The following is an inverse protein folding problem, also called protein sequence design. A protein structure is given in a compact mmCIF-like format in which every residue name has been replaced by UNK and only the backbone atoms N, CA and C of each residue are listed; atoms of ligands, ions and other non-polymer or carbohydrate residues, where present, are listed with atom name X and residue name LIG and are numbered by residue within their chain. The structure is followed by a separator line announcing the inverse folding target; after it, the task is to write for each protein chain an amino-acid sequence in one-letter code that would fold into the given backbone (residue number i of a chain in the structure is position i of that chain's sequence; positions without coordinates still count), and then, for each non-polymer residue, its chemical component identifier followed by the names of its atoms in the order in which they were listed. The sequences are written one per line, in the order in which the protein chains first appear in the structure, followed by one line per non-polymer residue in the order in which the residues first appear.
data_IF_157700648857
#
_entry.id   IF_157700648857
#
_cell.length_a   1.000
_cell.length_b   1.000
_cell.length_c   1.000
_cell.angle_alpha   90.00
_cell.angle_beta   90.00
_cell.angle_gamma   90.00
#
_symmetry.space_group_name_H-M   'P 1'
#
loop_
_entity.id
_entity.type
_entity.pdbx_description
1 polymer ?
#
# COMPACT_ATOMS: atom_id res chain seq x y z
N UNK A 1 -13.47 1.63 -19.49
CA UNK A 1 -12.39 1.55 -18.86
C UNK A 1 -12.74 1.18 -17.16
N UNK A 2 -12.49 -0.09 -16.44
CA UNK A 2 -13.00 0.00 -15.13
C UNK A 2 -11.93 1.24 -14.65
N UNK A 3 -12.63 1.76 -13.67
CA UNK A 3 -11.86 2.89 -12.66
C UNK A 3 -11.85 2.20 -11.35
N UNK A 4 -10.61 2.44 -10.66
CA UNK A 4 -10.64 1.79 -8.91
C UNK A 4 -10.06 3.22 -8.31
N UNK A 5 -10.37 3.73 -7.40
CA UNK A 5 -10.09 4.43 -6.80
C UNK A 5 -9.33 3.67 -5.24
N UNK A 6 -8.17 3.61 -4.90
CA UNK A 6 -7.28 3.15 -3.84
C UNK A 6 -6.40 4.27 -3.27
N UNK A 7 -6.81 4.19 -1.78
CA UNK A 7 -5.69 4.86 -0.80
C UNK A 7 -5.16 3.67 0.05
N UNK A 8 -3.68 4.24 -0.29
CA UNK A 8 -2.42 3.43 0.11
C UNK A 8 -1.75 4.65 1.53
N UNK A 9 -2.03 3.32 2.66
CA UNK A 9 -1.58 3.37 3.91
C UNK A 9 -0.47 2.68 4.33
N UNK A 10 0.30 3.37 5.26
CA UNK A 10 1.01 2.27 5.90
C UNK A 10 1.19 1.80 7.36
N UNK A 11 2.22 2.34 8.10
CA UNK A 11 1.97 2.67 9.65
C UNK A 11 1.08 3.10 10.59
N UNK A 12 0.34 2.99 11.45
CA UNK A 12 -0.48 3.84 12.43
C UNK A 12 -0.01 3.81 13.71
N UNK A 13 1.25 5.08 14.24
CA UNK A 13 1.40 4.50 15.40
C UNK A 13 1.19 5.93 16.43
N UNK A 14 1.76 6.07 18.15
CA UNK A 14 1.53 6.78 18.76
C UNK A 14 2.29 8.09 18.29
N UNK A 15 2.40 9.29 18.99
CA UNK A 15 3.43 10.28 18.37
C UNK A 15 4.56 10.17 18.46
N UNK A 16 4.96 9.37 19.50
CA UNK A 16 6.24 9.12 19.48
C UNK A 16 6.89 7.85 19.04
N UNK A 17 6.17 7.08 18.63
CA UNK A 17 6.15 5.88 18.51
C UNK A 17 6.72 5.10 17.06
N UNK A 18 7.59 5.91 16.07
CA UNK A 18 7.70 5.62 14.96
C UNK A 18 8.72 4.14 14.35
N UNK A 19 9.01 3.59 15.60
CA UNK A 19 10.01 2.34 15.42
C UNK A 19 9.11 1.21 16.22
N UNK A 20 8.05 1.51 16.54
CA UNK A 20 6.94 0.62 17.27
C UNK A 20 6.05 -0.47 15.89
N UNK A 21 6.43 0.18 14.93
CA UNK A 21 5.81 -0.53 13.99
C UNK A 21 6.33 -0.33 12.01
N UNK A 22 6.44 -1.25 11.65
CA UNK A 22 7.30 -1.23 10.34
C UNK A 22 8.73 -0.83 9.96
N UNK A 23 9.05 -0.71 8.96
CA UNK A 23 10.42 -0.24 8.77
C UNK A 23 10.98 0.82 9.22
N UNK A 24 11.44 0.49 9.82
CA UNK A 24 12.37 1.90 11.12
C UNK A 24 13.27 2.71 9.83
N UNK A 25 13.37 4.00 8.65
CA UNK A 25 14.36 4.00 7.82
C UNK A 25 13.69 6.05 7.66
N UNK A 26 13.78 6.78 7.62
CA UNK A 26 13.91 8.22 7.14
C UNK A 26 12.64 7.89 6.11
N UNK A 27 12.85 7.72 5.19
CA UNK A 27 11.88 7.07 3.87
C UNK A 27 10.87 6.18 4.31
N UNK A 28 10.83 5.38 4.90
CA UNK A 28 9.22 5.04 5.80
C UNK A 28 9.06 5.58 6.39
N UNK A 29 9.35 6.39 7.43
CA UNK A 29 8.46 7.30 8.50
C UNK A 29 7.84 8.57 7.57
N UNK A 30 7.76 8.79 6.41
CA UNK A 30 6.81 9.62 5.59
C UNK A 30 5.35 8.93 5.46
N UNK A 31 5.50 7.85 5.58
CA UNK A 31 4.51 7.36 5.21
C UNK A 31 3.71 6.72 6.31
N UNK A 32 4.02 7.12 7.83
CA UNK A 32 3.72 6.77 8.89
C UNK A 32 2.84 7.83 9.55
N UNK A 33 1.56 7.46 10.12
CA UNK A 33 0.61 8.64 10.45
C UNK A 33 0.62 8.38 12.10
N UNK A 34 0.13 9.57 12.99
CA UNK A 34 -0.01 9.26 14.22
C UNK A 34 -1.76 8.66 14.34
N UNK A 35 -1.90 8.04 15.10
CA UNK A 35 -3.12 7.58 15.70
C UNK A 35 -4.70 8.44 15.88
N UNK A 36 -4.34 9.71 16.06
CA UNK A 36 -4.99 10.91 15.84
C UNK A 36 -5.28 11.62 14.60
N UNK A 37 -3.98 11.24 13.59
CA UNK A 37 -4.10 12.02 12.42
C UNK A 37 -5.02 10.70 11.51
N UNK A 38 -5.17 9.79 11.83
CA UNK A 38 -5.49 8.43 11.44
C UNK A 38 -6.77 8.28 11.20
N UNK A 39 -7.57 8.80 12.79
CA UNK A 39 -9.02 8.88 13.32
C UNK A 39 -9.56 10.41 12.71
N UNK A 40 -8.55 11.13 12.43
CA UNK A 40 -9.31 12.57 11.45
C UNK A 40 -9.20 12.27 10.33
N UNK A 41 -8.48 11.31 9.22
CA UNK A 41 -8.28 10.77 8.48
C UNK A 41 -9.88 10.01 7.84
N UNK A 42 -9.84 8.97 8.69
CA UNK A 42 -10.68 8.33 8.99
C UNK A 42 -12.48 8.86 8.74
N UNK A 43 -12.55 9.90 10.03
CA UNK A 43 -13.59 10.68 10.04
C UNK A 43 -14.31 11.59 8.72
N UNK A 44 -13.29 12.20 8.32
CA UNK A 44 -12.98 12.69 7.00
C UNK A 44 -13.75 12.67 5.60
N UNK A 45 -13.11 10.88 5.41
CA UNK A 45 -13.63 10.03 4.57
C UNK A 45 -14.76 9.45 4.61
N UNK A 46 -15.41 9.10 5.66
CA UNK A 46 -16.65 9.19 6.31
C UNK A 46 -18.22 9.95 6.03
N UNK A 47 -17.00 11.20 6.02
CA UNK A 47 -18.03 12.62 5.64
C UNK A 47 -18.27 12.57 4.40
N UNK A 48 -17.04 12.12 3.33
CA UNK A 48 -17.00 13.01 2.15
C UNK A 48 -17.53 11.68 1.55
N UNK A 49 -17.39 10.51 1.60
CA UNK A 49 -17.82 9.49 0.69
C UNK A 49 -19.35 8.48 1.07
N UNK A 50 -20.13 8.22 0.30
CA UNK A 50 -21.08 7.58 0.48
C UNK A 50 -20.98 5.77 0.25
N UNK A 51 -21.02 5.17 1.34
CA UNK A 51 -20.83 4.01 1.27
C UNK A 51 -19.51 3.26 2.22
N UNK A 52 -18.96 1.95 1.69
CA UNK A 52 -18.06 1.34 2.57
C UNK A 52 -16.69 1.02 1.86
N UNK A 53 -15.81 0.94 2.00
CA UNK A 53 -14.40 0.60 1.25
C UNK A 53 -14.78 -0.35 0.77
N UNK A 54 -14.54 -1.20 -0.52
CA UNK A 54 -14.40 -2.17 -1.18
C UNK A 54 -13.02 -2.99 -1.07
N UNK A 55 -13.24 -4.22 -0.96
CA UNK A 55 -12.50 -5.23 -1.61
C UNK A 55 -12.58 -5.35 -3.19
N UNK A 56 -11.37 -5.99 -3.73
CA UNK A 56 -10.61 -6.34 -4.67
C UNK A 56 -11.39 -7.74 -5.36
N UNK A 57 -11.86 -8.97 -4.28
CA UNK A 57 -12.92 -10.10 -4.36
C UNK A 57 -14.46 -9.80 -4.77
N UNK A 58 -14.50 -8.41 -4.87
CA UNK A 58 -16.01 -8.10 -5.56
C UNK A 58 -15.78 -7.61 -6.94
N UNK A 59 -16.98 -8.31 -7.40
CA UNK A 59 -16.55 -7.73 -8.97
C UNK A 59 -16.96 -6.38 -9.44
N UNK A 60 -17.35 -5.85 -8.41
CA UNK A 60 -18.15 -4.45 -8.63
C UNK A 60 -17.06 -3.15 -7.37
N UNK A 61 -16.63 -2.51 -7.90
CA UNK A 61 -15.78 -1.71 -6.61
C UNK A 61 -16.79 -0.07 -6.57
N UNK A 62 -17.61 -0.15 -6.58
CA UNK A 62 -18.29 1.32 -6.65
C UNK A 62 -18.37 2.49 -5.58
N UNK A 63 -17.11 2.10 -4.66
CA UNK A 63 -15.97 2.90 -3.80
C UNK A 63 -14.87 3.78 -3.68
N UNK A 64 -14.33 3.19 -2.74
CA UNK A 64 -12.70 3.77 -2.56
C UNK A 64 -12.66 2.39 -2.10
N UNK A 65 -10.91 1.59 -2.33
CA UNK A 65 -10.01 0.71 -1.92
C UNK A 65 -9.39 1.35 -0.79
N UNK A 66 -9.54 0.96 0.66
CA UNK A 66 -8.81 0.92 0.97
C UNK A 66 -7.62 -0.02 1.34
N UNK A 67 -5.99 0.72 1.56
CA UNK A 67 -4.97 -0.66 1.11
C UNK A 67 -3.67 0.07 2.49
N UNK A 68 -2.94 -1.22 3.22
CA UNK A 68 -2.06 -0.91 3.47
C UNK A 68 -0.81 -1.74 3.82
N UNK A 69 0.17 -1.42 3.62
CA UNK A 69 1.56 -1.90 3.12
C UNK A 69 2.46 -2.05 4.14
N UNK A 70 3.29 -2.89 4.39
CA UNK A 70 4.54 -3.48 5.19
C UNK A 70 4.03 -4.58 6.20
N UNK A 71 2.74 -4.83 6.45
CA UNK A 71 2.52 -5.54 7.47
C UNK A 71 2.74 -5.06 8.68
N UNK A 72 3.61 -4.13 9.06
CA UNK A 72 3.41 -3.60 10.54
C UNK A 72 3.17 -3.82 11.75
N UNK A 73 2.93 -3.90 12.51
CA UNK A 73 2.09 -4.33 14.27
C UNK A 73 1.30 -3.89 13.98
N UNK A 74 1.31 -2.07 13.97
CA UNK A 74 -0.04 -1.40 13.66
C UNK A 74 -0.88 -2.04 13.41
N UNK A 75 -1.29 -2.95 12.22
CA UNK A 75 -2.33 -3.22 11.23
C UNK A 75 -3.24 -3.78 12.06
N UNK A 76 -3.08 -4.23 13.65
CA UNK A 76 -4.68 -4.89 13.98
C UNK A 76 -5.35 -3.60 14.67
N UNK A 77 -4.67 -2.37 15.07
CA UNK A 77 -4.83 -0.99 15.42
C UNK A 77 -5.87 -0.29 14.05
N UNK A 78 -5.22 -0.69 12.90
CA UNK A 78 -5.63 0.08 11.71
C UNK A 78 -7.08 -0.76 11.80
N UNK A 79 -7.34 -2.42 11.61
CA UNK A 79 -8.30 -2.84 11.22
C UNK A 79 -9.50 -2.53 12.30
N UNK A 80 -8.92 -2.32 13.69
CA UNK A 80 -9.88 -1.92 14.86
C UNK A 80 -10.62 -0.54 14.37
N UNK A 81 -9.85 0.29 13.90
CA UNK A 81 -10.62 1.52 13.64
C UNK A 81 -11.11 1.70 12.43
N UNK A 82 -10.89 0.65 11.18
CA UNK A 82 -11.89 0.42 10.46
C UNK A 82 -13.10 -0.17 10.65
N UNK A 83 -13.15 -1.41 11.41
CA UNK A 83 -14.43 -1.90 11.78
C UNK A 83 -15.27 -1.25 12.67
N UNK A 84 -14.73 -0.12 13.44
CA UNK A 84 -15.48 0.61 14.26
C UNK A 84 -16.47 1.29 13.21
N UNK A 85 -16.00 1.14 12.41
CA UNK A 85 -16.96 1.96 11.19
C UNK A 85 -17.78 1.04 10.38
N UNK A 86 -17.44 -0.29 10.04
CA UNK A 86 -18.14 -1.30 9.53
C UNK A 86 -17.19 -1.67 8.38
N UNK A 87 -15.88 -1.27 7.90
CA UNK A 87 -15.17 -0.89 6.97
C UNK A 87 -14.29 -2.10 7.26
N UNK A 88 -13.83 -2.44 5.69
CA UNK A 88 -12.45 -3.27 5.42
C UNK A 88 -11.73 -3.15 4.73
N UNK A 89 -10.14 -3.41 4.77
CA UNK A 89 -9.50 -3.28 4.02
C UNK A 89 -8.45 -4.37 3.42
N UNK A 90 -7.38 -3.92 3.01
CA UNK A 90 -6.58 -4.79 2.18
C UNK A 90 -5.07 -4.90 2.97
N UNK A 91 -4.52 -5.33 3.35
CA UNK A 91 -2.97 -6.00 4.30
C UNK A 91 -2.51 -6.59 3.42
N UNK A 92 -1.41 -5.83 3.17
CA UNK A 92 -0.01 -6.26 1.90
C UNK A 92 1.13 -6.37 3.22
N UNK A 93 1.72 -8.01 3.04
CA UNK A 93 2.77 -8.25 4.20
C UNK A 93 3.86 -8.81 3.23
N UNK A 94 4.71 -7.84 3.78
CA UNK A 94 6.17 -8.61 3.67
C UNK A 94 6.55 -9.94 4.28
N UNK A 95 6.29 -11.03 4.17
CA UNK A 95 6.19 -12.00 4.66
C UNK A 95 7.66 -12.70 4.91
N UNK A 96 8.66 -12.48 4.88
CA UNK A 96 10.18 -12.14 5.44
C UNK A 96 10.22 -11.43 6.86
N UNK A 97 9.45 -10.89 7.16
CA UNK A 97 8.94 -9.81 7.97
C UNK A 97 8.51 -10.31 9.20
N UNK A 98 7.58 -11.90 9.28
CA UNK A 98 6.60 -11.70 9.96
C UNK A 98 7.39 -12.67 11.20
N UNK A 99 6.76 -12.03 12.38
CA UNK A 99 6.88 -12.19 13.60
C UNK A 99 8.53 -11.83 13.63
N UNK A 100 9.31 -10.90 13.32
CA UNK A 100 10.09 -9.92 13.56
C UNK A 100 9.67 -9.12 14.43
N UNK A 101 10.64 -8.03 15.29
CA UNK A 101 10.00 -7.05 16.09
C UNK A 101 9.54 -5.54 14.87
N UNK A 102 8.26 -5.05 15.54
CA UNK A 102 7.71 -4.11 14.66
C UNK A 102 6.84 -4.53 13.42
N UNK A 103 6.50 -5.62 13.41
CA UNK A 103 5.93 -6.72 12.34
C UNK A 103 4.78 -7.55 12.74
N UNK A 104 3.80 -7.90 12.17
CA UNK A 104 2.90 -8.66 12.76
C UNK A 104 3.47 -10.27 12.62
N UNK A 105 2.78 -11.15 13.52
CA UNK A 105 3.25 -12.36 13.92
C UNK A 105 1.99 -13.38 12.97
N UNK A 106 2.35 -14.65 12.39
CA UNK A 106 1.80 -15.58 11.59
C UNK A 106 0.09 -15.25 12.24
N UNK A 107 -0.04 -15.60 14.02
CA UNK A 107 -1.38 -15.21 14.62
C UNK A 107 -2.19 -14.33 14.00
N UNK A 108 -1.45 -13.55 14.08
CA UNK A 108 -2.17 -11.95 13.85
C UNK A 108 -2.40 -11.68 12.22
N UNK A 109 -1.54 -12.20 11.45
CA UNK A 109 -1.92 -12.36 10.14
C UNK A 109 -3.15 -12.81 9.46
N UNK A 110 -3.47 -14.19 10.43
CA UNK A 110 -4.33 -15.04 10.18
C UNK A 110 -5.81 -14.08 11.38
N UNK A 111 -5.40 -13.48 11.99
CA UNK A 111 -6.76 -13.14 12.60
C UNK A 111 -7.11 -11.75 11.90
N UNK A 112 -6.65 -11.01 11.03
CA UNK A 112 -6.81 -9.76 10.09
C UNK A 112 -7.77 -10.68 9.17
N UNK A 113 -7.39 -11.87 8.54
CA UNK A 113 -8.27 -12.81 7.78
C UNK A 113 -9.54 -13.11 8.26
N UNK A 114 -9.38 -13.93 9.60
CA UNK A 114 -10.68 -14.72 10.10
C UNK A 114 -11.67 -13.34 10.56
N UNK A 115 -11.38 -11.56 10.24
CA UNK A 115 -11.86 -10.37 10.65
C UNK A 115 -12.29 -10.17 9.28
N UNK A 116 -12.48 -10.76 8.19
CA UNK A 116 -13.04 -10.12 6.96
C UNK A 116 -12.30 -9.25 6.14
N UNK A 117 -10.97 -8.92 6.80
CA UNK A 117 -9.89 -8.41 5.83
C UNK A 117 -9.13 -9.29 4.46
N UNK A 118 -8.78 -8.19 3.70
CA UNK A 118 -7.91 -8.76 2.68
C UNK A 118 -6.55 -8.98 2.62
N UNK A 119 -5.82 -10.40 3.46
CA UNK A 119 -4.49 -10.90 2.87
C UNK A 119 -4.00 -10.66 2.15
N UNK A 120 -2.76 -9.97 1.47
CA UNK A 120 -2.53 -9.47 0.56
C UNK A 120 -1.30 -9.65 0.31
N UNK A 121 -0.19 -10.00 -0.66
CA UNK A 121 1.31 -10.02 -0.52
C UNK A 121 1.83 -8.43 -0.47
N UNK A 122 3.19 -8.29 0.15
CA UNK A 122 4.27 -7.19 -0.16
C UNK A 122 5.50 -7.54 -0.76
N UNK A 123 5.32 -8.70 -1.57
CA UNK A 123 6.52 -9.66 -2.12
C UNK A 123 6.94 -10.51 -0.62
N UNK A 124 8.16 -11.26 -0.62
CA UNK A 124 8.98 -12.25 0.31
C UNK A 124 9.51 -11.09 0.86
N UNK A 125 10.43 -10.51 0.43
CA UNK A 125 11.63 -9.46 1.14
C UNK A 125 11.56 -8.22 1.04
N UNK A 126 10.58 -8.24 0.05
CA UNK A 126 10.66 -6.49 -0.39
C UNK A 126 11.69 -5.88 -1.03
N UNK A 127 11.73 -6.54 -2.30
CA UNK A 127 13.50 -5.61 -2.82
C UNK A 127 12.90 -4.34 -3.34
N UNK A 128 13.88 -3.44 -3.23
CA UNK A 128 13.54 -1.84 -3.78
C UNK A 128 14.87 -1.58 -4.34
N UNK A 129 15.01 -1.26 -5.36
CA UNK A 129 13.76 -1.31 -6.54
C UNK A 129 13.23 -2.88 -6.73
N UNK A 130 12.26 -3.15 -7.21
CA UNK A 130 12.13 -4.51 -7.68
C UNK A 130 12.88 -4.69 -9.00
N UNK A 131 12.45 -4.05 -10.17
CA UNK A 131 13.02 -3.98 -10.89
C UNK A 131 14.27 -4.49 -11.63
N UNK A 132 15.06 -4.32 -10.26
CA UNK A 132 16.49 -4.76 -10.69
C UNK A 132 16.70 -5.76 -10.49
N UNK A 133 15.54 -6.83 -10.41
CA UNK A 133 15.60 -8.76 -9.45
C UNK A 133 15.43 -9.08 -11.78
N UNK A 134 16.29 -10.23 -11.23
CA UNK A 134 16.07 -10.64 -12.56
C UNK A 134 14.46 -11.24 -13.02
N UNK A 135 13.54 -11.58 -13.77
CA UNK A 135 12.47 -12.60 -14.20
C UNK A 135 12.75 -13.43 -13.17
N UNK A 136 13.44 -14.56 -12.86
CA UNK A 136 13.39 -15.60 -11.98
C UNK A 136 12.91 -15.40 -10.48
N UNK A 137 13.86 -14.26 -10.08
CA UNK A 137 13.59 -13.53 -8.41
C UNK A 137 12.54 -12.99 -8.37
N UNK A 138 11.80 -12.24 -9.76
CA UNK A 138 10.27 -11.14 -9.21
C UNK A 138 9.55 -12.56 -9.27
N UNK A 139 9.49 -13.69 -10.06
CA UNK A 139 8.34 -14.57 -9.86
C UNK A 139 8.87 -16.00 -8.47
N UNK A 140 9.96 -15.74 -7.99
CA UNK A 140 10.54 -16.04 -6.39
C UNK A 140 9.42 -15.40 -5.78
N UNK A 141 9.85 -14.28 -5.41
CA UNK A 141 9.24 -12.93 -4.92
C UNK A 141 7.66 -13.15 -4.59
N UNK A 142 7.38 -13.59 -5.60
CA UNK A 142 5.72 -13.22 -5.67
C UNK A 142 5.25 -14.93 -4.92
N UNK A 143 6.11 -15.83 -5.68
CA UNK A 143 5.23 -17.42 -5.30
C UNK A 143 5.53 -18.04 -3.87
N UNK A 144 6.88 -17.47 -3.31
CA UNK A 144 7.31 -17.74 -2.04
C UNK A 144 6.56 -16.80 -0.89
N UNK A 145 6.43 -15.75 -1.09
CA UNK A 145 5.06 -14.52 -0.34
C UNK A 145 3.77 -15.53 -0.18
N UNK A 146 3.15 -16.23 -1.07
CA UNK A 146 2.06 -16.19 -1.63
C UNK A 146 2.08 -17.39 -1.20
N UNK A 147 2.44 -18.75 -1.22
CA UNK A 147 2.65 -19.73 -0.23
C UNK A 147 2.70 -19.69 0.91
N UNK A 148 4.01 -19.15 1.71
CA UNK A 148 3.68 -18.67 2.96
C UNK A 148 2.46 -18.00 3.27
N UNK A 149 1.63 -16.88 3.30
CA UNK A 149 0.36 -16.27 3.60
C UNK A 149 -0.75 -17.80 3.39
N UNK A 150 -0.95 -17.96 2.45
CA UNK A 150 -1.85 -19.49 2.41
C UNK A 150 -1.84 -20.52 2.86
N UNK A 151 -0.78 -20.89 3.90
CA UNK A 151 -0.06 -21.73 4.54
C UNK A 151 -0.60 -20.77 6.24
N UNK A 152 -0.33 -19.53 6.32
CA UNK A 152 -1.08 -19.09 7.63
C UNK A 152 -2.21 -18.58 7.78
N UNK A 153 -3.10 -18.36 6.36
CA UNK A 153 -4.56 -17.66 6.56
C UNK A 153 -5.57 -18.72 6.14
N UNK A 154 -5.22 -20.15 5.68
CA UNK A 154 -5.92 -21.02 5.30
C UNK A 154 -6.89 -20.93 3.79
N UNK A 155 -6.19 -19.91 3.18
CA UNK A 155 -7.09 -19.01 2.26
C UNK A 155 -6.57 -18.74 0.63
N UNK A 156 -6.55 -18.55 -0.18
CA UNK A 156 -5.96 -18.10 -1.58
C UNK A 156 -5.91 -17.14 -1.44
N UNK A 157 -4.53 -16.47 -1.73
CA UNK A 157 -4.07 -15.05 -1.59
C UNK A 157 -3.96 -14.86 -2.96
N UNK A 158 -4.68 -13.86 -3.65
CA UNK A 158 -5.07 -13.28 -5.19
C UNK A 158 -4.49 -11.95 -5.12
N UNK A 159 -4.45 -10.98 -4.90
CA UNK A 159 -3.90 -9.80 -4.28
C UNK A 159 -2.49 -9.90 -4.19
N UNK A 160 -1.50 -8.46 -4.63
CA UNK A 160 -0.41 -8.30 -4.17
C UNK A 160 -0.35 -6.74 -3.95
N UNK A 161 0.83 -6.30 -3.64
CA UNK A 161 1.38 -4.73 -3.82
C UNK A 161 2.39 -4.80 -4.10
N UNK A 162 3.16 -4.04 -5.21
CA UNK A 162 4.70 -3.67 -5.62
C UNK A 162 5.39 -2.68 -4.34
N UNK A 163 6.59 -3.21 -4.13
CA UNK A 163 7.14 -2.79 -3.42
C UNK A 163 8.04 -1.57 -3.56
N UNK A 164 8.23 -0.23 -2.60
CA UNK A 164 9.00 0.71 -3.28
C UNK A 164 8.24 1.78 -4.36
N UNK A 165 7.52 1.38 -4.82
CA UNK A 165 6.44 2.21 -5.48
C UNK A 165 7.04 2.39 -7.55
N UNK A 166 7.75 1.86 -7.89
CA UNK A 166 8.20 1.85 -9.02
C UNK A 166 7.47 0.72 -9.84
N UNK A 167 6.71 0.63 -10.90
CA UNK A 167 5.90 -0.53 -11.16
C UNK A 167 6.43 -0.26 -13.18
N UNK A 168 6.77 -1.66 -13.51
CA UNK A 168 7.14 -1.91 -14.53
C UNK A 168 6.31 -3.39 -14.99
N UNK A 169 5.71 -3.70 -16.42
CA UNK A 169 4.54 -4.55 -16.65
C UNK A 169 5.86 -5.70 -16.27
N UNK A 170 6.39 -6.15 -16.60
CA UNK A 170 7.50 -7.58 -16.14
C UNK A 170 7.16 -7.70 -14.84
N UNK A 171 7.01 -6.82 -13.61
CA UNK A 171 6.38 -7.22 -12.24
C UNK A 171 5.07 -8.00 -12.03
N UNK A 172 4.52 -7.42 -12.97
CA UNK A 172 2.91 -7.95 -13.01
C UNK A 172 2.78 -9.26 -13.08
N UNK A 173 3.39 -9.33 -14.68
CA UNK A 173 3.37 -10.50 -15.75
C UNK A 173 4.34 -12.09 -14.69
N UNK A 174 4.99 -11.44 -13.90
CA UNK A 174 5.59 -12.35 -12.75
C UNK A 174 4.62 -12.80 -11.73
N UNK A 175 3.91 -11.81 -11.04
CA UNK A 175 2.87 -11.63 -10.14
C UNK A 175 1.30 -12.26 -10.69
N UNK A 176 1.07 -12.41 -12.15
CA UNK A 176 -0.05 -13.21 -12.85
C UNK A 176 0.74 -14.83 -12.75
N UNK A 177 2.32 -14.77 -13.23
CA UNK A 177 2.48 -16.28 -13.44
C UNK A 177 2.79 -16.76 -12.03
N UNK A 178 2.38 -15.98 -10.67
CA UNK A 178 2.91 -16.99 -9.40
C UNK A 178 1.57 -16.99 -9.19
N UNK A 179 0.15 -16.39 -10.27
CA UNK A 179 -1.22 -16.97 -9.65
C UNK A 179 -2.22 -15.37 -8.97
N UNK A 180 -1.52 -14.47 -8.93
CA UNK A 180 -2.19 -13.46 -8.30
C UNK A 180 -3.57 -12.35 -9.81
N UNK A 181 -4.30 -12.31 -9.45
CA UNK A 181 -5.52 -11.52 -10.17
C UNK A 181 -5.18 -10.22 -10.05
N UNK A 182 -5.19 -9.76 -9.20
CA UNK A 182 -5.00 -7.80 -8.97
C UNK A 182 -3.62 -7.74 -7.91
N UNK A 183 -2.95 -6.52 -8.50
CA UNK A 183 -1.75 -5.59 -8.28
C UNK A 183 -1.80 -4.39 -7.68
N UNK A 184 -1.57 -3.69 -7.09
CA UNK A 184 -1.38 -2.85 -6.63
C UNK A 184 0.17 -1.65 -6.51
N UNK A 185 0.16 -0.95 -7.61
CA UNK A 185 1.37 -0.39 -7.40
C UNK A 185 0.92 1.32 -7.07
N UNK A 186 2.23 2.04 -6.91
CA UNK A 186 1.96 3.07 -5.80
C UNK A 186 1.91 4.02 -7.44
N UNK A 187 1.54 4.09 -8.36
CA UNK A 187 1.33 5.29 -9.32
C UNK A 187 -0.41 5.55 -8.93
N UNK A 188 -0.14 7.01 -8.78
CA UNK A 188 -1.78 7.71 -8.39
C UNK A 188 -2.16 8.21 -9.43
N UNK A 189 -3.19 7.07 -9.85
CA UNK A 189 -4.39 7.19 -10.78
C UNK A 189 -5.43 5.89 -10.38
N UNK A 190 -6.39 6.15 -11.74
CA UNK A 190 -7.90 5.49 -10.78
C UNK A 190 -7.83 4.45 -12.44
N UNK A 191 -7.29 4.52 -13.50
CA UNK A 191 -7.29 3.64 -14.68
C UNK A 191 -6.59 1.99 -13.71
N UNK A 192 -7.87 1.24 -14.41
CA UNK A 192 -7.11 -0.34 -14.73
C UNK A 192 -6.46 -1.05 -15.41
N UNK A 193 -5.62 -1.14 -15.95
CA UNK A 193 -4.75 -2.13 -16.04
C UNK A 193 -4.82 -3.48 -16.32
N UNK A 194 -4.56 -4.26 -17.31
CA UNK A 194 -4.93 -5.70 -17.60
C UNK A 194 -3.61 -6.39 -18.01
N UNK A 195 -2.65 -7.07 -17.36
CA UNK A 195 -1.28 -7.32 -18.14
C UNK A 195 -1.08 -8.68 -17.42
N UNK A 196 -0.78 -9.96 -18.66
CA UNK A 196 -1.14 -10.98 -18.55
C UNK A 196 -2.29 -11.84 -17.57
N UNK A 197 -3.04 -10.94 -17.70
CA UNK A 197 -4.44 -11.66 -16.83
C UNK A 197 -4.55 -11.46 -15.60
N UNK A 198 -3.38 -10.26 -15.14
CA UNK A 198 -3.48 -9.47 -14.02
C UNK A 198 -4.12 -8.26 -13.91
N UNK A 199 -4.63 -7.72 -13.47
CA UNK A 199 -5.59 -6.04 -13.02
C UNK A 199 -4.42 -5.34 -12.21
N UNK A 200 -3.92 -4.50 -12.90
CA UNK A 200 -2.81 -3.65 -12.04
C UNK A 200 -3.93 -2.46 -12.12
N UNK A 201 -3.55 -1.77 -10.41
CA UNK A 201 -4.92 -0.75 -9.67
C UNK A 201 -3.36 0.14 -9.47
N UNK A 202 -4.04 1.60 -9.76
CA UNK A 202 -3.13 2.63 -9.18
C UNK A 202 -3.18 3.03 -7.55
N UNK A 203 -2.83 3.46 -6.67
CA UNK A 203 -3.14 4.23 -5.27
C UNK A 203 -2.71 5.71 -5.38
N UNK A 204 -3.71 6.27 -4.70
CA UNK A 204 -3.51 7.88 -4.10
C UNK A 204 -2.59 7.32 -2.82
N UNK A 205 -0.91 7.96 -2.52
CA UNK A 205 -0.57 7.82 -1.47
C UNK A 205 -0.63 8.83 -0.40
N UNK A 206 -1.18 8.30 0.56
CA UNK A 206 -1.16 8.98 1.62
C UNK A 206 0.44 9.26 2.88
N UNK A 207 0.71 10.18 3.12
CA UNK A 207 1.85 10.32 3.35
C UNK A 207 1.50 11.44 4.80
N UNK A 208 2.27 11.32 6.12
CA UNK A 208 2.52 12.03 7.51
C UNK A 208 1.81 13.48 7.43
N UNK A 209 2.30 14.11 6.30
CA UNK A 209 2.10 15.49 5.62
C UNK A 209 0.45 15.94 5.19
N UNK A 210 -0.09 14.61 4.82
CA UNK A 210 -1.37 14.59 3.81
C UNK A 210 -2.40 15.00 5.66
N UNK A 211 -3.64 16.05 5.24
CA UNK A 211 -4.37 16.48 5.58
C UNK A 211 -5.51 15.41 5.71
N UNK A 212 -6.56 16.07 6.75
CA UNK A 212 -7.84 14.84 6.55
C UNK A 212 -8.78 15.24 5.57
N UNK A 213 -8.26 16.43 4.73
CA UNK A 213 -9.36 16.99 4.25
C UNK A 213 -9.19 16.60 2.57
N UNK A 214 -7.49 16.28 2.34
CA UNK A 214 -6.96 16.15 1.55
C UNK A 214 -7.04 14.26 1.09
N UNK A 215 -7.09 13.31 2.41
CA UNK A 215 -7.47 12.12 2.06
C UNK A 215 -9.04 12.32 2.02
N UNK A 216 -9.67 12.88 2.49
CA UNK A 216 -11.30 12.34 1.90
C UNK A 216 -11.29 12.80 0.51
N UNK A 217 -10.98 13.89 -0.32
CA UNK A 217 -11.01 14.22 -1.47
C UNK A 217 -10.31 13.32 -2.10
N UNK A 218 -9.28 12.39 -1.77
CA UNK A 218 -8.84 11.61 -2.51
C UNK A 218 -9.71 10.74 -2.97
N UNK A 219 -10.28 9.86 -1.39
CA UNK A 219 -11.27 8.66 -1.46
C UNK A 219 -12.04 9.41 -2.57
N UNK A 220 -12.50 10.44 -2.49
CA UNK A 220 -13.79 10.62 -2.79
C UNK A 220 -13.51 10.70 -4.38
N UNK A 221 -12.39 10.61 -5.16
CA UNK A 221 -12.39 11.20 -6.57
C UNK A 221 -12.20 11.99 -7.16
N UNK A 222 -11.66 13.37 -5.81
CA UNK A 222 -11.92 14.85 -6.14
C UNK A 222 -11.16 15.01 -7.52
N UNK A 223 -11.41 15.38 -8.86
CA UNK A 223 -10.67 15.37 -9.92
C UNK A 223 -9.61 16.45 -9.90
N UNK A 224 -9.00 17.55 -8.79
CA UNK A 224 -8.08 18.34 -8.71
C UNK A 224 -7.27 17.54 -8.00
N UNK A 225 -7.39 16.99 -7.03
CA UNK A 225 -6.45 16.35 -5.78
C UNK A 225 -5.52 15.09 -6.14
N UNK A 226 -6.48 14.37 -6.99
CA UNK A 226 -6.02 13.58 -7.88
C UNK A 226 -4.96 13.74 -8.65
N UNK A 227 -5.32 14.45 -9.53
CA UNK A 227 -4.69 15.16 -10.73
C UNK A 227 -3.00 15.91 -10.47
N UNK A 228 -3.66 16.86 -9.36
CA UNK A 228 -2.35 17.12 -8.33
C UNK A 228 -1.27 16.12 -7.96
N UNK A 229 -1.76 15.10 -7.81
CA UNK A 229 -1.14 14.22 -6.94
C UNK A 229 -0.16 13.40 -8.12
N UNK A 230 -1.12 12.76 -9.43
CA UNK A 230 -0.27 12.02 -10.23
C UNK A 230 0.40 13.48 -11.27
N UNK A 231 0.42 14.51 -11.08
CA UNK A 231 1.58 15.74 -11.73
C UNK A 231 2.94 15.54 -11.08
N UNK A 232 2.63 15.57 -9.75
CA UNK A 232 4.07 15.69 -8.59
C UNK A 232 4.62 13.95 -8.58
N UNK A 233 3.75 13.33 -8.91
CA UNK A 233 3.88 11.79 -9.43
C UNK A 233 5.02 11.57 -10.39
N UNK A 234 4.76 12.40 -11.33
CA UNK A 234 5.21 12.17 -13.13
C UNK A 234 6.12 13.28 -13.05
N UNK A 235 6.31 14.14 -12.41
CA UNK A 235 7.32 15.84 -12.68
C UNK A 235 8.42 14.41 -11.62
N UNK A 236 8.11 13.72 -10.70
CA UNK A 236 8.89 13.39 -9.78
C UNK A 236 9.83 11.94 -10.62
N UNK A 237 9.02 11.27 -11.52
CA UNK A 237 9.70 10.42 -12.56
C UNK A 237 10.60 10.56 -13.18
N UNK A 238 10.69 12.11 -13.84
CA UNK A 238 11.21 13.17 -14.86
C UNK A 238 12.65 13.15 -14.22
N UNK A 239 12.55 13.70 -12.96
CA UNK A 239 13.48 14.38 -11.89
C UNK A 239 14.37 13.07 -11.40
N UNK A 240 14.19 11.86 -11.30
CA UNK A 240 14.50 10.72 -11.12
C UNK A 240 15.60 10.25 -12.58
N UNK A 241 14.67 10.49 -13.68
CA UNK A 241 15.33 9.81 -14.97
C UNK A 241 16.52 10.72 -15.55
N UNK A 242 16.01 12.34 -14.97
CA UNK A 242 17.30 13.09 -15.69
C UNK A 242 18.38 13.68 -14.82
N UNK A 243 17.73 13.09 -13.63
CA UNK A 243 18.92 13.75 -12.93
C UNK A 243 19.12 12.93 -11.79
N UNK A 244 19.21 11.98 -12.04
CA UNK A 244 19.48 10.75 -10.42
C UNK A 244 20.02 10.69 -9.64
N UNK A 245 21.47 11.19 -9.85
CA UNK A 245 22.99 11.41 -8.82
C UNK A 245 22.06 13.18 -7.92
N UNK A 246 22.01 14.12 -8.71
CA UNK A 246 21.72 15.12 -7.82
C UNK A 246 19.98 15.14 -7.11
N UNK A 247 18.93 14.16 -7.65
CA UNK A 247 17.91 14.01 -7.22
C UNK A 247 18.02 13.11 -5.99
N UNK A 248 18.69 12.42 -5.75
CA UNK A 248 19.30 11.73 -4.48
C UNK A 248 19.14 12.26 -3.72
N UNK A 249 20.65 13.29 -3.31
CA UNK A 249 21.53 14.24 -2.99
C UNK A 249 20.24 15.17 -2.20
N UNK A 250 19.52 16.01 -3.25
CA UNK A 250 18.42 16.73 -2.74
C UNK A 250 17.41 16.58 -1.96
N UNK A 251 17.14 15.11 -2.49
CA UNK A 251 15.91 13.83 -1.61
C UNK A 251 16.66 13.54 -0.08
N UNK A 252 17.76 13.74 -0.02
CA UNK A 252 18.31 13.25 1.18
C UNK A 252 18.31 14.19 2.12
N UNK A 253 18.72 15.59 1.16
CA UNK A 253 18.61 16.80 2.04
C UNK A 253 17.44 17.46 2.42
N UNK A 254 16.08 17.35 1.74
CA UNK A 254 14.99 17.82 2.13
C UNK A 254 14.34 16.89 3.11
N UNK A 255 14.20 15.72 3.01
CA UNK A 255 13.76 14.78 3.83
C UNK A 255 14.76 14.78 5.33
N UNK A 256 15.85 15.21 5.55
CA UNK A 256 16.53 15.27 6.51
C UNK A 256 15.92 16.86 7.42
N UNK A 257 15.69 17.89 6.66
CA UNK A 257 15.38 19.37 6.89
C UNK A 257 13.64 19.09 7.36
N UNK A 258 12.90 18.22 7.38
CA UNK A 258 11.29 18.18 7.74
C UNK A 258 11.41 17.11 8.43
N UNK A 259 12.32 17.15 9.23
CA UNK A 259 12.33 16.22 10.86
C UNK A 259 13.16 16.70 11.73
N UNK A 260 13.78 17.73 11.76
CA UNK A 260 14.72 18.17 12.63
C UNK A 260 13.72 19.62 12.62
#
# INVERSE_FOLDING_TARGET
MTKALALMYHDVVPKDGFALSGFSTIGADHYKLTEEQFEQHLAAIAAAVRGKPALVADDNWPSFLFTMDDGGASSLHVADALERRGWHGHFFIVTDCIGTTAFLTAPQVRELAERGHCVGSHTRSHPIPMWDCTPEQMLAEWRDSRVKLESIIGAAVTCGSVPGGTYVPAIAAAAAQAGYRFLFSSEPTSSVQEVAGCCVLGRYGILRTTTAEQAAKLASGDFVACARQQALWNARKIAKKVAAKPYAAARAYFMKRRYT
#
